data_IF_797206264381
#
_entry.id   IF_797206264381
#
_cell.length_a   1.000
_cell.length_b   1.000
_cell.length_c   1.000
_cell.angle_alpha   90.00
_cell.angle_beta   90.00
_cell.angle_gamma   90.00
#
_symmetry.space_group_name_H-M   'P 1'
#
loop_
_entity.id
_entity.type
_entity.pdbx_description
1 polymer ?
#
# COMPACT_ATOMS: atom_id res chain seq x y z
N UNK A 1 13.87 2.48 14.87
CA UNK A 1 13.94 3.20 14.11
C UNK A 1 13.48 3.94 14.04
N UNK A 2 14.27 4.99 13.50
CA UNK A 2 13.85 6.70 13.39
C UNK A 2 12.42 6.58 12.05
N UNK A 3 11.48 7.31 12.67
CA UNK A 3 10.19 7.50 11.75
C UNK A 3 11.09 8.15 10.28
N UNK A 4 11.73 8.51 9.97
CA UNK A 4 12.22 8.61 8.50
C UNK A 4 12.89 7.83 7.88
N UNK A 5 13.46 6.75 8.64
CA UNK A 5 13.84 5.27 7.91
C UNK A 5 12.61 4.71 7.79
N UNK A 6 11.49 4.24 8.44
CA UNK A 6 10.24 3.94 7.83
C UNK A 6 9.61 4.27 6.82
N UNK A 7 9.55 5.58 6.63
CA UNK A 7 8.54 6.49 5.73
C UNK A 7 9.82 6.38 4.65
N UNK A 8 11.04 5.78 4.52
CA UNK A 8 12.08 5.85 3.62
C UNK A 8 11.68 4.68 3.04
N UNK A 9 11.62 3.60 3.70
CA UNK A 9 11.48 1.80 3.47
C UNK A 9 9.98 2.11 2.85
N UNK A 10 8.74 2.87 3.13
CA UNK A 10 7.61 2.80 2.45
C UNK A 10 8.20 3.57 0.74
N UNK A 11 8.45 4.41 1.04
CA UNK A 11 9.01 4.69 -0.13
C UNK A 11 10.16 4.56 -1.09
N UNK A 12 11.08 3.43 -0.34
CA UNK A 12 11.75 2.38 -1.66
C UNK A 12 11.17 1.49 -1.94
N UNK A 13 9.66 0.58 -1.12
CA UNK A 13 8.57 0.01 -1.37
C UNK A 13 7.74 0.38 -2.58
N UNK A 14 7.40 1.36 -2.77
CA UNK A 14 6.50 2.17 -4.06
C UNK A 14 7.02 2.78 -5.10
N UNK A 15 8.65 3.06 -4.92
CA UNK A 15 9.53 3.08 -6.02
C UNK A 15 10.05 1.33 -7.30
N UNK A 16 10.21 0.71 -6.37
CA UNK A 16 10.74 -0.74 -6.42
C UNK A 16 8.76 -1.33 -7.04
N UNK A 17 7.55 -1.31 -6.08
CA UNK A 17 6.88 -1.77 -7.46
C UNK A 17 6.46 -1.13 -8.42
N UNK A 18 6.84 0.68 -8.75
CA UNK A 18 6.63 0.78 -10.00
C UNK A 18 7.78 -0.12 -11.01
N UNK A 19 8.68 0.42 -10.52
CA UNK A 19 9.73 -0.06 -11.50
C UNK A 19 9.44 -1.88 -12.11
N UNK A 20 9.10 -2.90 -11.07
CA UNK A 20 8.34 -4.35 -11.76
C UNK A 20 7.52 -3.96 -12.43
N UNK A 21 6.12 -2.61 -12.22
CA UNK A 21 5.21 -2.39 -12.94
C UNK A 21 5.33 -2.26 -14.63
N UNK A 22 6.72 -1.09 -14.74
CA UNK A 22 7.44 -1.17 -16.30
C UNK A 22 8.20 -2.12 -16.50
N UNK A 23 8.56 -2.94 -16.02
CA UNK A 23 9.33 -3.90 -16.47
C UNK A 23 8.52 -5.34 -16.84
N UNK A 24 7.37 -5.21 -16.15
CA UNK A 24 5.91 -6.58 -16.92
C UNK A 24 5.21 -6.08 -17.81
N UNK A 25 5.28 -4.51 -18.42
CA UNK A 25 5.00 -3.74 -19.25
C UNK A 25 5.87 -4.05 -20.03
N UNK A 26 7.14 -3.48 -20.32
CA UNK A 26 8.20 -3.69 -21.20
C UNK A 26 8.24 -5.39 -21.56
N UNK A 27 8.16 -6.59 -20.40
CA UNK A 27 8.45 -7.82 -21.11
C UNK A 27 7.08 -8.04 -21.96
N UNK A 28 5.72 -7.88 -21.39
CA UNK A 28 5.23 -8.27 -22.15
C UNK A 28 4.54 -7.57 -23.48
N UNK A 29 5.42 -6.57 -23.73
CA UNK A 29 4.92 -5.63 -25.10
C UNK A 29 6.28 -5.88 -26.15
N UNK A 30 7.27 -7.18 -25.62
CA UNK A 30 8.58 -7.20 -26.03
C UNK A 30 9.24 -5.95 -26.70
N UNK A 31 8.98 -5.00 -25.98
CA UNK A 31 9.92 -3.69 -26.04
C UNK A 31 11.14 -3.67 -25.49
N UNK A 32 11.93 -4.40 -24.99
CA UNK A 32 13.01 -4.40 -24.58
C UNK A 32 14.10 -4.70 -25.68
N UNK A 33 15.30 -3.52 -25.87
CA UNK A 33 15.45 -2.80 -24.90
C UNK A 33 15.27 -1.21 -25.44
N UNK A 34 14.32 -1.07 -27.01
CA UNK A 34 14.35 0.06 -27.62
C UNK A 34 13.31 1.46 -26.78
N UNK A 35 12.43 1.16 -26.25
CA UNK A 35 11.79 2.59 -25.26
C UNK A 35 11.28 2.03 -24.09
N UNK A 36 12.31 2.68 -22.73
CA UNK A 36 11.38 3.00 -21.38
C UNK A 36 10.52 3.92 -21.62
N UNK A 37 10.68 4.83 -22.16
CA UNK A 37 9.71 5.87 -22.13
C UNK A 37 8.33 5.78 -22.46
N UNK A 38 8.26 5.17 -23.47
CA UNK A 38 7.27 4.24 -24.00
C UNK A 38 6.36 3.20 -23.28
N UNK A 39 7.50 2.35 -22.73
CA UNK A 39 7.15 1.11 -21.28
C UNK A 39 6.24 2.17 -20.11
N UNK A 40 7.20 3.67 -19.62
CA UNK A 40 6.66 4.12 -18.98
C UNK A 40 5.12 5.08 -18.81
N UNK A 41 4.69 4.79 -20.34
CA UNK A 41 3.62 5.75 -20.78
C UNK A 41 2.76 4.98 -20.38
N UNK A 42 3.25 3.89 -21.15
CA UNK A 42 1.90 2.70 -21.31
C UNK A 42 1.36 1.91 -20.07
N UNK A 43 2.52 2.06 -19.11
CA UNK A 43 1.90 1.75 -17.81
C UNK A 43 1.60 2.37 -17.37
N UNK A 44 1.63 4.18 -17.22
CA UNK A 44 0.73 4.56 -16.39
C UNK A 44 -0.24 5.28 -17.37
N UNK A 45 -0.75 5.01 -18.86
CA UNK A 45 -1.57 4.97 -19.14
C UNK A 45 -2.88 3.64 -18.97
N UNK A 46 -2.41 2.81 -18.52
CA UNK A 46 -3.04 1.68 -18.11
C UNK A 46 -3.26 1.88 -16.39
N UNK A 47 -2.54 1.88 -15.55
CA UNK A 47 -2.65 2.53 -14.01
C UNK A 47 -3.73 3.76 -14.28
N UNK A 48 -3.62 4.66 -14.92
CA UNK A 48 -4.56 6.14 -15.16
C UNK A 48 -6.02 5.21 -15.49
N UNK A 49 -6.34 4.58 -16.28
CA UNK A 49 -7.28 3.88 -17.41
C UNK A 49 -8.15 3.31 -15.64
N UNK A 50 -7.75 2.32 -15.19
CA UNK A 50 -8.28 1.56 -13.85
C UNK A 50 -8.60 2.34 -12.61
N UNK A 51 -7.33 3.59 -12.78
CA UNK A 51 -7.70 4.57 -11.47
C UNK A 51 -9.00 5.32 -12.22
N UNK A 52 -9.38 5.27 -13.28
CA UNK A 52 -10.85 6.28 -13.71
C UNK A 52 -11.92 5.15 -13.48
N UNK A 53 -11.89 3.41 -14.23
CA UNK A 53 -12.58 3.08 -14.49
C UNK A 53 -12.90 2.46 -12.67
N UNK A 54 -12.33 2.16 -11.63
CA UNK A 54 -12.73 1.67 -10.51
C UNK A 54 -12.26 2.57 -8.90
N UNK A 55 -11.88 4.07 -9.41
CA UNK A 55 -11.51 5.12 -8.63
C UNK A 55 -11.81 5.03 -7.38
N UNK A 56 -12.99 5.20 -7.10
CA UNK A 56 -13.76 5.00 -5.63
C UNK A 56 -13.45 3.67 -5.06
N UNK A 57 -13.58 2.42 -5.61
CA UNK A 57 -13.47 0.76 -5.22
C UNK A 57 -11.65 1.06 -4.60
N UNK A 58 -10.88 1.92 -5.26
CA UNK A 58 -9.00 2.03 -4.33
C UNK A 58 -9.01 2.26 -3.44
N UNK A 59 -9.77 3.09 -2.84
CA UNK A 59 -10.11 3.59 -1.78
C UNK A 59 -10.33 2.90 -0.41
N UNK A 60 -10.66 1.48 -0.82
CA UNK A 60 -11.29 0.81 0.32
C UNK A 60 -9.92 0.01 0.55
N UNK A 61 -9.08 -0.34 -0.07
CA UNK A 61 -7.69 -1.22 0.12
C UNK A 61 -7.11 -0.35 1.01
N UNK A 62 -7.20 0.97 0.60
CA UNK A 62 -6.14 2.15 1.06
C UNK A 62 -6.49 2.60 2.49
N UNK A 63 -7.93 2.53 2.77
CA UNK A 63 -8.63 3.08 4.19
C UNK A 63 -8.71 1.95 4.77
N UNK A 64 -8.66 0.77 4.53
CA UNK A 64 -8.65 -0.39 5.75
C UNK A 64 -6.76 -0.63 5.60
N UNK A 65 -5.87 -0.60 4.60
CA UNK A 65 -4.51 -0.74 5.26
C UNK A 65 -4.20 0.45 6.56
N UNK A 66 -4.63 1.81 6.06
CA UNK A 66 -4.56 2.69 6.30
C UNK A 66 -4.96 2.82 8.26
N UNK A 67 -6.12 1.77 8.94
CA UNK A 67 -6.76 1.17 9.66
C UNK A 67 -5.88 0.70 10.52
N UNK A 68 -5.29 -0.82 9.65
CA UNK A 68 -4.70 -1.78 10.15
C UNK A 68 -3.21 -1.62 11.26
N UNK A 69 -3.43 -1.89 12.03
CA UNK A 69 -2.49 -2.02 13.30
C UNK A 69 -0.89 -2.79 12.89
N UNK A 70 -1.53 -4.11 11.97
CA UNK A 70 -0.44 -5.13 12.44
C UNK A 70 0.12 -5.24 10.57
N UNK A 71 1.52 -5.36 10.38
CA UNK A 71 2.32 -5.10 9.17
C UNK A 71 1.54 -6.64 8.58
N UNK A 72 1.65 -7.74 9.45
CA UNK A 72 0.89 -8.94 8.64
C UNK A 72 -0.85 -8.67 8.17
N UNK A 73 -1.63 -8.15 8.57
CA UNK A 73 -2.76 -8.00 8.96
C UNK A 73 -2.63 -6.71 6.96
N UNK A 74 -2.03 -6.43 6.70
CA UNK A 74 -1.70 -5.51 5.69
C UNK A 74 -1.15 -5.89 4.73
N UNK A 75 -0.18 -7.44 5.07
CA UNK A 75 0.38 -8.20 3.87
C UNK A 75 -0.80 -9.13 3.37
N UNK A 76 -1.60 -9.70 4.45
CA UNK A 76 -2.94 -10.39 3.96
C UNK A 76 -3.98 -9.65 3.68
N UNK A 77 -4.00 -8.47 3.73
CA UNK A 77 -4.89 -7.79 2.64
C UNK A 77 -4.99 -7.55 1.00
N UNK A 78 -3.43 -7.63 0.82
CA UNK A 78 -2.94 -7.38 -0.40
C UNK A 78 -3.55 -8.72 -1.74
N UNK A 79 -3.34 -10.15 -1.24
CA UNK A 79 -4.53 -11.09 -1.90
C UNK A 79 -5.46 -11.28 -1.69
N UNK A 80 -6.46 -10.47 -0.87
CA UNK A 80 -7.71 -10.44 -0.65
C UNK A 80 -8.21 -9.19 -1.50
N UNK A 81 -7.93 -8.38 -1.39
CA UNK A 81 -8.20 -7.53 -2.07
C UNK A 81 -8.05 -7.38 -3.72
N UNK A 82 -6.77 -8.17 -4.07
CA UNK A 82 -6.39 -8.72 -5.49
C UNK A 82 -7.79 -9.87 -6.16
N UNK A 83 -7.97 -10.82 -5.01
CA UNK A 83 -9.32 -11.18 -5.23
C UNK A 83 -10.42 -10.72 -5.20
N UNK A 84 -10.76 -9.79 -4.71
CA UNK A 84 -12.30 -9.11 -4.52
C UNK A 84 -11.89 -8.49 -6.07
N UNK A 85 -11.00 -7.56 -6.56
CA UNK A 85 -10.94 -6.73 -7.71
C UNK A 85 -11.23 -7.92 -8.81
N UNK A 86 -10.34 -8.75 -8.93
CA UNK A 86 -10.83 -10.40 -10.12
C UNK A 86 -12.30 -10.41 -10.09
N UNK A 87 -12.99 -10.72 -8.68
CA UNK A 87 -14.17 -11.03 -8.88
C UNK A 87 -15.40 -9.58 -9.00
N UNK A 88 -15.13 -8.57 -8.80
CA UNK A 88 -15.63 -8.03 -9.09
C UNK A 88 -15.64 -7.52 -10.43
N UNK A 89 -14.33 -7.70 -11.37
CA UNK A 89 -14.29 -7.31 -12.79
C UNK A 89 -14.76 -8.93 -13.69
N UNK A 90 -14.65 -9.57 -12.61
CA UNK A 90 -15.96 -11.02 -13.78
C UNK A 90 -17.22 -10.48 -13.69
N UNK A 91 -17.72 -9.91 -12.44
CA UNK A 91 -19.00 -8.99 -12.67
C UNK A 91 -19.45 -7.95 -13.91
N UNK A 92 -18.54 -7.02 -13.59
CA UNK A 92 -18.84 -5.98 -13.83
C UNK A 92 -17.60 -5.16 -14.93
N UNK A 93 -16.49 -5.65 -15.17
CA UNK A 93 -15.37 -5.33 -15.86
C UNK A 93 -15.55 -5.20 -17.72
N UNK A 94 -16.39 -6.38 -17.77
CA UNK A 94 -17.27 -6.22 -19.19
C UNK A 94 -17.79 -4.92 -19.85
N UNK A 95 -18.67 -4.37 -18.77
CA UNK A 95 -19.71 -3.42 -18.51
C UNK A 95 -19.14 -2.12 -18.81
N UNK A 96 -17.83 -2.17 -18.55
CA UNK A 96 -16.73 -1.03 -18.36
C UNK A 96 -15.82 -1.20 -19.59
N UNK A 97 -16.24 -1.90 -20.83
CA UNK A 97 -15.31 -1.82 -21.58
C UNK A 97 -13.64 -2.40 -21.60
N UNK A 98 -13.96 -3.14 -20.23
CA UNK A 98 -12.70 -4.37 -19.86
C UNK A 98 -13.10 -5.62 -20.65
N UNK A 99 -11.87 -6.48 -21.09
CA UNK A 99 -11.59 -7.77 -21.43
C UNK A 99 -12.29 -8.63 -20.42
N UNK A 100 -13.08 -9.84 -21.02
CA UNK A 100 -13.51 -10.87 -20.22
C UNK A 100 -12.65 -11.35 -19.56
N UNK A 101 -12.84 -11.94 -18.16
CA UNK A 101 -11.81 -13.05 -17.46
C UNK A 101 -11.74 -14.34 -18.71
N UNK A 102 -12.56 -15.05 -19.88
CA UNK A 102 -12.19 -16.13 -20.67
C UNK A 102 -11.12 -15.96 -21.52
N UNK A 103 -10.45 -14.26 -22.09
CA UNK A 103 -10.20 -13.65 -22.66
C UNK A 103 -8.35 -13.35 -22.12
N UNK A 104 -8.94 -12.64 -20.90
CA UNK A 104 -7.46 -11.97 -20.16
C UNK A 104 -6.63 -12.70 -19.79
N UNK A 105 -7.29 -13.98 -19.34
CA UNK A 105 -7.14 -15.48 -18.50
C UNK A 105 -6.72 -15.06 -16.95
N UNK A 106 -6.73 -15.86 -16.18
CA UNK A 106 -6.65 -15.85 -14.57
C UNK A 106 -5.23 -14.97 -14.25
N UNK A 107 -4.24 -15.50 -15.12
CA UNK A 107 -2.91 -14.94 -14.70
C UNK A 107 -2.59 -13.23 -15.13
N UNK A 108 -3.81 -13.32 -16.28
CA UNK A 108 -3.27 -11.91 -16.95
C UNK A 108 -4.15 -10.79 -15.80
N UNK A 109 -5.29 -11.53 -15.36
CA UNK A 109 -6.34 -10.99 -14.32
C UNK A 109 -5.28 -10.38 -12.90
N UNK A 110 -4.26 -11.42 -12.30
CA UNK A 110 -3.23 -11.27 -11.64
C UNK A 110 -2.73 -10.28 -12.08
N UNK A 111 -1.80 -10.20 -12.75
CA UNK A 111 -0.81 -9.30 -13.59
C UNK A 111 -1.77 -7.39 -13.69
N UNK A 112 -2.89 -7.83 -14.01
CA UNK A 112 -4.15 -6.16 -13.99
C UNK A 112 -3.64 -5.74 -12.45
N UNK A 113 -4.15 -6.35 -11.70
CA UNK A 113 -4.80 -5.95 -10.29
C UNK A 113 -3.36 -6.14 -9.27
N UNK A 114 -2.57 -7.27 -9.04
CA UNK A 114 -1.85 -7.17 -7.99
C UNK A 114 -1.00 -5.73 -7.58
N UNK A 115 -0.36 -5.25 -8.91
CA UNK A 115 0.42 -4.09 -8.96
C UNK A 115 -0.34 -3.01 -8.32
N UNK A 116 -1.83 -2.64 -8.70
CA UNK A 116 -2.89 -1.34 -8.62
C UNK A 116 -3.27 -1.43 -6.97
N UNK A 117 -3.43 -2.66 -6.58
CA UNK A 117 -3.56 -3.32 -5.14
C UNK A 117 -2.46 -2.81 -4.25
N UNK A 118 -1.48 -3.37 -4.54
CA UNK A 118 -0.07 -3.65 -3.75
C UNK A 118 -0.15 -1.58 -3.30
N UNK A 119 -0.23 -1.17 -4.75
CA UNK A 119 0.09 0.31 -4.16
C UNK A 119 -0.44 0.94 -3.10
N UNK A 120 -1.68 0.72 -3.33
CA UNK A 120 -2.90 1.30 -2.84
C UNK A 120 -2.70 0.88 -1.24
N UNK A 121 -1.99 -0.42 -1.03
CA UNK A 121 -2.01 -0.86 0.35
C UNK A 121 -0.79 -0.15 0.95
N UNK A 122 0.08 -0.19 0.38
CA UNK A 122 1.38 0.42 1.00
C UNK A 122 1.18 2.09 1.49
N UNK A 123 0.34 2.57 0.20
CA UNK A 123 0.08 3.98 0.12
C UNK A 123 -1.00 4.52 1.57
N UNK A 124 -1.99 3.41 1.84
CA UNK A 124 -2.49 3.28 3.25
C UNK A 124 -1.46 3.46 3.72
N UNK A 125 -0.35 2.20 4.46
CA UNK A 125 0.56 1.92 4.63
C UNK A 125 1.26 2.97 5.55
N UNK A 126 1.86 3.96 4.52
CA UNK A 126 2.26 4.91 4.41
C UNK A 126 1.80 6.42 5.30
N UNK A 127 0.16 5.99 4.97
CA UNK A 127 -0.28 7.21 5.37
C UNK A 127 -0.85 7.02 7.14
N UNK A 128 -1.07 6.12 7.53
CA UNK A 128 -0.85 5.80 8.75
C UNK A 128 0.60 5.58 9.44
N UNK A 129 1.42 5.84 9.17
CA UNK A 129 2.80 6.09 9.34
C UNK A 129 2.86 8.13 9.48
N UNK A 130 2.53 8.19 8.12
CA UNK A 130 2.39 9.85 8.22
C UNK A 130 1.78 10.22 9.48
N UNK A 131 0.66 9.77 9.86
CA UNK A 131 -0.54 10.22 10.67
C UNK A 131 -0.39 9.60 12.12
N UNK A 132 0.27 8.82 12.49
CA UNK A 132 0.93 8.41 14.28
C UNK A 132 1.57 9.57 14.96
N UNK A 133 0.67 10.51 15.05
CA UNK A 133 1.34 11.49 16.12
C UNK A 133 1.89 10.91 17.40
N UNK A 134 2.77 11.31 17.88
CA UNK A 134 3.62 11.79 18.88
C UNK A 134 2.74 11.58 20.26
N UNK A 135 2.00 10.58 20.87
CA UNK A 135 1.25 10.38 21.59
C UNK A 135 2.35 9.77 23.03
N UNK A 136 3.64 9.18 22.56
CA UNK A 136 4.26 9.19 24.13
C UNK A 136 4.97 10.29 24.95
N UNK A 137 5.15 11.49 24.46
CA UNK A 137 5.85 12.64 25.38
C UNK A 137 4.60 13.12 26.55
N UNK A 138 3.44 12.67 26.23
CA UNK A 138 2.52 13.54 27.29
C UNK A 138 2.37 12.27 28.36
N UNK A 139 2.75 11.43 28.19
CA UNK A 139 2.56 9.68 29.21
C UNK A 139 3.33 9.91 30.27
N UNK A 140 4.97 9.82 29.47
CA UNK A 140 6.11 9.96 30.16
C UNK A 140 6.11 11.59 30.89
N UNK A 141 5.63 12.44 31.14
CA UNK A 141 5.26 13.48 31.67
C UNK A 141 4.50 13.89 32.97
N UNK A 142 3.74 11.99 33.08
CA UNK A 142 2.45 12.15 34.28
C UNK A 142 2.82 11.12 34.63
N UNK A 143 4.07 10.93 34.59
CA UNK A 143 4.91 9.43 35.84
C UNK A 143 6.15 9.94 36.44
N UNK A 144 5.96 11.60 36.91
CA UNK A 144 7.42 11.74 37.57
C UNK A 144 6.95 11.61 39.34
N UNK A 145 6.48 10.20 40.03
CA UNK A 145 6.70 10.04 41.39
C UNK A 145 7.16 11.12 41.95
N UNK A 146 6.49 11.84 42.73
CA UNK A 146 6.71 13.32 43.60
C UNK A 146 7.77 12.24 44.86
N UNK A 147 9.17 12.88 44.88
CA UNK A 147 9.93 11.82 45.86
C UNK A 147 9.54 13.28 46.85
N UNK A 148 8.70 12.13 47.72
CA UNK A 148 8.17 12.84 48.83
C UNK A 148 9.61 12.41 50.02
N UNK A 149 10.58 13.09 50.51
CA UNK A 149 11.59 12.75 51.48
C UNK A 149 10.95 12.38 52.53
N UNK A 150 11.06 11.04 52.87
CA UNK A 150 10.98 10.76 54.38
C UNK A 150 12.54 10.54 54.97
N UNK A 151 12.49 11.69 55.65
CA UNK A 151 13.75 11.97 56.43
C UNK A 151 13.81 10.89 57.46
N UNK A 152 14.91 10.05 57.96
CA UNK A 152 15.35 9.30 58.79
C UNK A 152 15.38 9.69 60.42
N UNK A 153 14.40 9.00 60.61
CA UNK A 153 14.90 9.02 62.70
C UNK A 153 14.77 8.19 62.65
N UNK A 154 16.55 7.15 63.40
CA UNK A 154 16.65 6.23 64.07
C UNK A 154 16.76 6.65 65.66
N UNK A 155 15.78 5.94 66.16
CA UNK A 155 16.02 5.95 67.78
C UNK A 155 15.85 4.87 68.41
N UNK A 156 17.26 4.68 68.94
CA UNK A 156 17.30 3.26 69.93
C UNK A 156 16.92 2.09 70.10
#
# INVERSE_FOLDING_TARGET
MARKTILALHGLALVGLLVVAVALATWRSALWPLDLGFSALMTTGGLAILILAWGLLWLAPLLISAALNRHWQRLALWPFAVLGMIALHAFYGPARGFMTLDRLTLIGALNLYAIPVALAVLLGSALREGFRRKSRSNAAMRVRPRRTGATISTSR
#
